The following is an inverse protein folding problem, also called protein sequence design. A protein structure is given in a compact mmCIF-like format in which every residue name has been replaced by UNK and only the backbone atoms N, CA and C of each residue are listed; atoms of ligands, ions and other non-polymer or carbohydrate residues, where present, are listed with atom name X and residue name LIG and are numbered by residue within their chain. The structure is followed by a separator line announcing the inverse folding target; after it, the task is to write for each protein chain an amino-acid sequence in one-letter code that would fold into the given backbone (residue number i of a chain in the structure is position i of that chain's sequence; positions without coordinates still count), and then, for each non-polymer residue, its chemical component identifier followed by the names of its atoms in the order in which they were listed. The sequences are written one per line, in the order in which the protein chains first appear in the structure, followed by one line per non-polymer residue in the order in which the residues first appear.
data_IF_173934000529
#
_entry.id   IF_173934000529
#
_cell.length_a   1.000
_cell.length_b   1.000
_cell.length_c   1.000
_cell.angle_alpha   90.00
_cell.angle_beta   90.00
_cell.angle_gamma   90.00
#
_symmetry.space_group_name_H-M   'P 1'
#
loop_
_entity.id
_entity.type
_entity.pdbx_description
1 polymer ?
#
# COMPACT_ATOMS: atom_id res chain seq x y z
N UNK A 1 -7.91 -4.03 -12.75
CA UNK A 1 -7.30 -5.47 -12.69
C UNK A 1 -6.54 -5.08 -11.24
N UNK A 2 -7.26 -5.00 -10.30
CA UNK A 2 -6.43 -4.32 -9.48
C UNK A 2 -7.45 -5.40 -7.74
N UNK A 3 -8.46 -5.99 -8.35
CA UNK A 3 -9.43 -6.73 -7.70
C UNK A 3 -9.29 -7.41 -6.71
N UNK A 4 -8.06 -8.24 -6.23
CA UNK A 4 -7.41 -9.08 -5.58
C UNK A 4 -6.29 -7.69 -4.62
N UNK A 5 -6.52 -6.73 -4.60
CA UNK A 5 -5.58 -6.24 -3.77
C UNK A 5 -5.94 -6.75 -2.28
N UNK A 6 -4.51 -6.82 -1.31
CA UNK A 6 -5.16 -7.32 0.02
C UNK A 6 -6.18 -7.99 0.20
N UNK A 7 -6.46 -9.05 -0.42
CA UNK A 7 -8.11 -10.45 -0.12
C UNK A 7 -7.44 -11.08 1.38
N UNK A 8 -5.82 -11.20 1.32
CA UNK A 8 -5.92 -11.86 2.36
C UNK A 8 -6.07 -10.62 4.21
N UNK A 9 -5.98 -9.43 3.61
CA UNK A 9 -6.43 -8.51 4.74
C UNK A 9 -7.90 -8.49 4.99
N UNK A 10 -8.45 -8.78 3.37
CA UNK A 10 -10.39 -8.94 3.46
C UNK A 10 -10.86 -9.99 4.38
N UNK A 11 -9.96 -11.27 3.81
CA UNK A 11 -10.69 -12.62 4.57
C UNK A 11 -10.33 -12.48 5.89
N UNK A 12 -9.48 -12.09 6.49
CA UNK A 12 -8.95 -12.07 8.31
C UNK A 12 -10.27 -10.98 8.76
N UNK A 13 -10.99 -11.23 9.58
CA UNK A 13 -12.07 -10.70 10.43
C UNK A 13 -11.27 -9.43 11.41
N UNK A 14 -10.13 -10.15 11.72
CA UNK A 14 -9.34 -9.34 12.73
C UNK A 14 -9.09 -7.92 11.77
N UNK A 15 -9.14 -7.33 10.62
CA UNK A 15 -9.14 -6.41 9.59
C UNK A 15 -10.12 -5.79 9.44
N UNK A 16 -10.41 -4.70 9.83
CA UNK A 16 -11.81 -4.12 9.37
C UNK A 16 -11.67 -3.82 8.08
N UNK A 17 -12.76 -4.07 7.27
CA UNK A 17 -13.02 -4.26 5.89
C UNK A 17 -13.27 -2.67 5.37
N UNK A 18 -14.05 -1.99 6.15
CA UNK A 18 -13.92 -0.45 5.47
C UNK A 18 -12.84 0.11 5.34
N UNK A 19 -11.47 0.02 6.55
CA UNK A 19 -10.04 0.64 6.25
C UNK A 19 -9.45 -0.07 5.32
N UNK A 20 -9.40 -1.68 5.55
CA UNK A 20 -8.85 -2.45 4.56
C UNK A 20 -8.88 -2.14 3.07
N UNK A 21 -10.51 -1.33 2.91
CA UNK A 21 -10.71 -0.55 1.69
C UNK A 21 -10.44 0.78 1.20
N UNK A 22 -10.19 1.31 2.17
CA UNK A 22 -9.38 2.44 2.14
C UNK A 22 -7.68 2.46 2.26
N UNK A 23 -7.28 1.72 2.52
CA UNK A 23 -5.84 1.34 2.38
C UNK A 23 -6.15 0.97 0.64
N UNK A 24 -6.36 0.18 0.21
CA UNK A 24 -6.97 -0.43 -1.31
C UNK A 24 -6.63 1.17 -1.85
N UNK A 25 -7.72 1.61 -1.97
CA UNK A 25 -8.20 2.72 -2.18
C UNK A 25 -6.90 3.75 -2.32
N UNK A 26 -6.00 4.31 -1.71
CA UNK A 26 -4.50 4.61 -1.62
C UNK A 26 -3.79 4.23 -1.81
N UNK A 27 -3.40 2.60 -2.05
CA UNK A 27 -2.67 1.89 -3.45
C UNK A 27 -3.23 1.95 -4.85
N UNK A 28 -4.42 2.40 -5.18
CA UNK A 28 -5.07 2.09 -6.38
C UNK A 28 -5.01 3.32 -6.66
N UNK A 29 -5.13 4.44 -6.55
CA UNK A 29 -4.51 5.88 -6.31
C UNK A 29 -2.90 6.19 -6.84
N UNK A 30 -1.85 5.25 -6.04
CA UNK A 30 -0.32 5.33 -6.67
C UNK A 30 -0.50 4.59 -7.47
N UNK A 31 -1.40 3.62 -8.35
CA UNK A 31 -1.24 2.67 -9.28
C UNK A 31 -1.71 3.72 -10.65
N UNK A 32 -2.57 4.10 -10.26
CA UNK A 32 -3.10 5.26 -11.15
C UNK A 32 -2.04 6.64 -11.43
N UNK A 33 -1.54 7.09 -11.00
CA UNK A 33 -0.16 7.95 -10.76
C UNK A 33 0.93 7.29 -11.52
N UNK A 34 1.39 6.05 -11.14
CA UNK A 34 2.48 5.52 -12.23
C UNK A 34 2.17 5.39 -13.35
N UNK A 35 0.84 4.92 -13.85
CA UNK A 35 0.28 4.71 -15.37
C UNK A 35 0.78 6.06 -16.21
N UNK A 36 1.12 7.36 -15.55
CA UNK A 36 1.36 8.49 -16.13
C UNK A 36 2.69 7.93 -16.81
N UNK A 37 3.54 8.99 -17.81
CA UNK A 37 4.45 8.74 -19.05
C UNK A 37 5.80 8.05 -17.78
N UNK A 38 6.29 7.24 -18.39
CA UNK A 38 7.87 6.51 -17.93
C UNK A 38 8.40 7.65 -16.88
N UNK A 39 8.00 7.38 -15.56
CA UNK A 39 8.90 7.74 -14.30
C UNK A 39 10.19 6.83 -13.90
N UNK A 40 10.78 7.82 -13.30
CA UNK A 40 11.94 7.67 -12.60
C UNK A 40 11.43 6.94 -11.55
N UNK A 41 13.07 6.21 -10.64
CA UNK A 41 12.98 5.13 -9.69
C UNK A 41 12.33 6.53 -8.61
N UNK A 42 13.12 7.56 -8.65
CA UNK A 42 13.09 8.50 -7.56
C UNK A 42 11.62 9.19 -7.28
N UNK A 43 11.01 9.43 -8.75
CA UNK A 43 9.68 9.66 -9.15
C UNK A 43 8.44 8.80 -7.92
N UNK A 44 8.93 7.37 -8.05
CA UNK A 44 8.14 6.32 -8.29
C UNK A 44 8.28 6.35 -6.71
N UNK A 45 9.52 6.50 -5.91
CA UNK A 45 9.57 6.49 -4.37
C UNK A 45 8.93 7.47 -3.61
N UNK A 46 9.00 8.73 -4.73
CA UNK A 46 8.53 9.77 -3.73
C UNK A 46 6.91 9.24 -3.83
N UNK A 47 6.06 9.25 -4.86
CA UNK A 47 4.88 8.72 -4.86
C UNK A 47 3.99 7.70 -3.98
N UNK A 48 5.32 6.72 -3.64
CA UNK A 48 4.95 5.82 -2.60
C UNK A 48 5.03 6.38 -1.28
N UNK A 49 6.50 7.02 -0.87
CA UNK A 49 6.55 7.55 0.24
C UNK A 49 5.05 8.58 0.74
N UNK A 50 4.53 8.82 -0.29
CA UNK A 50 3.48 10.31 -0.09
C UNK A 50 2.20 8.98 0.84
N UNK A 51 2.04 8.11 -0.65
CA UNK A 51 0.84 6.87 -0.47
C UNK A 51 1.23 6.55 0.80
N UNK A 52 2.24 6.17 1.39
CA UNK A 52 2.46 4.92 2.85
C UNK A 52 2.53 6.16 4.06
N UNK A 53 2.76 7.49 3.87
CA UNK A 53 1.89 8.88 5.31
C UNK A 53 0.70 8.55 5.30
N UNK A 54 -0.05 8.38 4.05
CA UNK A 54 -1.45 8.25 4.08
C UNK A 54 -2.10 7.64 4.91
N UNK A 55 -1.30 5.73 4.62
CA UNK A 55 -1.57 5.11 5.59
C UNK A 55 -0.80 5.03 6.91
N UNK A 56 0.10 5.39 7.34
CA UNK A 56 0.33 5.94 8.30
C UNK A 56 -0.25 6.31 9.45
N UNK A 57 -0.87 7.70 9.01
CA UNK A 57 -2.18 8.36 9.38
C UNK A 57 -3.38 7.51 9.54
N UNK A 58 -3.67 6.02 9.41
CA UNK A 58 -4.84 5.72 9.44
C UNK A 58 -4.72 4.32 11.03
N UNK A 59 -3.34 4.26 11.21
CA UNK A 59 -3.38 3.61 12.70
C UNK A 59 -3.87 3.87 13.36
N UNK A 60 -4.56 4.97 13.98
CA UNK A 60 -5.37 5.21 15.15
C UNK A 60 -6.85 4.72 14.78
N UNK A 61 -7.02 4.87 13.34
CA UNK A 61 -8.58 3.86 12.91
C UNK A 61 -8.41 2.49 13.26
N UNK A 62 -7.75 1.75 13.23
CA UNK A 62 -7.46 0.83 13.43
C UNK A 62 -7.35 0.35 15.22
N UNK A 63 -6.81 1.51 15.75
CA UNK A 63 -6.73 0.99 17.30
C UNK A 63 -7.87 1.31 17.63
N UNK A 64 -8.80 2.36 16.70
CA UNK A 64 -10.02 2.62 17.80
C UNK A 64 -11.56 2.00 17.25
N UNK A 65 -11.05 0.28 16.03
CA UNK A 65 -11.62 -0.38 16.10
C UNK A 65 -11.35 -2.23 16.37
N UNK A 66 -10.05 -1.87 17.59
CA UNK A 66 -9.42 -3.12 18.43
C UNK A 66 -8.64 -3.60 17.32
N UNK A 67 -8.17 -3.39 16.04
CA UNK A 67 -7.28 -3.69 14.85
C UNK A 67 -5.81 -2.84 15.50
N UNK A 68 -4.94 -3.54 14.59
CA UNK A 68 -3.83 -2.61 14.05
C UNK A 68 -2.97 -2.93 12.69
N UNK A 69 -2.19 -2.14 12.00
CA UNK A 69 -1.18 -2.21 11.06
C UNK A 69 -0.41 -3.05 11.49
N UNK A 70 -0.29 -4.32 12.25
CA UNK A 70 0.57 -4.98 12.54
C UNK A 70 1.68 -5.73 11.50
N UNK A 71 2.96 -6.68 11.72
CA UNK A 71 3.64 -6.86 10.81
C UNK A 71 2.92 -7.65 9.85
N UNK A 72 1.48 -8.48 10.14
CA UNK A 72 1.22 -9.25 8.83
C UNK A 72 0.10 -8.30 7.95
N UNK A 73 -0.41 -7.42 8.56
CA UNK A 73 -0.81 -6.25 7.64
C UNK A 73 0.34 -5.74 6.71
N UNK A 74 1.60 -5.39 7.38
CA UNK A 74 2.48 -4.98 6.65
C UNK A 74 3.51 -5.82 5.45
N UNK A 75 3.28 -6.96 5.61
CA UNK A 75 3.96 -7.98 4.51
C UNK A 75 2.50 -8.02 3.13
N UNK A 76 1.41 -7.74 3.57
CA UNK A 76 0.25 -7.77 2.82
C UNK A 76 0.46 -6.39 1.80
N UNK A 77 0.47 -5.16 2.54
CA UNK A 77 0.41 -3.80 2.05
C UNK A 77 1.99 -3.63 0.96
N UNK A 78 2.86 -4.39 1.80
CA UNK A 78 4.29 -4.26 1.05
C UNK A 78 3.78 -5.06 -0.73
N UNK A 79 3.62 -6.63 -0.25
CA UNK A 79 3.44 -7.18 -1.46
C UNK A 79 2.23 -6.40 -2.62
N UNK A 80 1.36 -5.20 -2.16
CA UNK A 80 0.13 -4.66 -2.65
C UNK A 80 1.21 -3.81 -3.37
N UNK A 81 1.67 -2.75 -2.85
CA UNK A 81 2.56 -1.96 -2.88
C UNK A 81 3.41 -2.40 -4.63
N UNK A 82 4.13 -3.37 -4.00
CA UNK A 82 4.78 -4.02 -5.27
C UNK A 82 4.29 -4.36 -6.27
N UNK A 83 3.08 -5.36 -6.63
CA UNK A 83 2.28 -5.74 -7.77
C UNK A 83 2.22 -4.52 -8.31
N UNK A 84 1.54 -3.60 -7.59
CA UNK A 84 1.44 -2.12 -8.28
C UNK A 84 2.44 -1.81 -9.13
N UNK A 85 3.73 -1.51 -8.84
CA UNK A 85 5.08 -0.78 -9.41
C UNK A 85 5.18 -2.17 -10.61
N UNK A 86 5.41 -3.15 -10.25
CA UNK A 86 5.59 -4.32 -11.40
C UNK A 86 4.41 -4.32 -12.50
N UNK A 87 3.55 -4.50 -12.21
CA UNK A 87 2.21 -4.05 -13.02
C UNK A 87 2.17 -3.22 -14.34
N UNK A 88 2.84 -2.07 -13.60
CA UNK A 88 3.50 -0.69 -14.39
C UNK A 88 5.32 -1.05 -15.44
N UNK A 89 5.33 -2.20 -15.22
CA UNK A 89 6.80 -2.26 -15.80
C UNK A 89 8.51 -2.34 -14.90
N UNK A 90 7.76 -1.70 -14.16
CA UNK A 90 9.03 -0.98 -13.01
C UNK A 90 9.41 -2.51 -12.05
N UNK A 91 10.01 -2.98 -12.85
CA UNK A 91 10.87 -4.69 -11.98
C UNK A 91 12.11 -4.53 -11.22
N UNK A 92 12.50 -3.18 -11.05
CA UNK A 92 14.36 -3.59 -10.42
C UNK A 92 13.62 -2.21 -8.85
N UNK A 93 12.56 -2.09 -9.10
CA UNK A 93 12.35 -1.43 -7.73
C UNK A 93 12.40 -1.87 -6.14
N UNK A 94 13.17 -1.24 -5.14
CA UNK A 94 13.80 -1.86 -4.75
C UNK A 94 12.45 -1.64 -3.55
N UNK A 95 12.37 -2.63 -2.90
CA UNK A 95 10.69 -2.92 -1.80
C UNK A 95 10.82 -2.00 -0.32
N UNK A 96 12.55 -2.09 -0.02
CA UNK A 96 13.14 -1.44 0.94
C UNK A 96 12.84 0.28 0.85
N UNK A 97 13.21 0.27 -0.15
CA UNK A 97 12.47 1.84 -0.48
C UNK A 97 11.80 2.40 -0.88
N UNK A 98 10.67 1.36 -1.12
CA UNK A 98 9.40 1.77 -1.28
C UNK A 98 8.53 2.25 -0.40
N UNK A 99 8.55 1.35 0.30
CA UNK A 99 7.86 1.92 1.92
C UNK A 99 8.87 2.37 3.02
N UNK A 100 10.18 3.13 2.84
CA UNK A 100 10.88 3.31 3.96
C UNK A 100 10.82 4.02 4.93
N UNK A 101 9.53 4.93 4.53
CA UNK A 101 8.95 5.60 5.78
C UNK A 101 7.58 5.26 6.34
N UNK A 102 7.92 3.38 6.23
CA UNK A 102 6.57 3.23 6.81
C UNK A 102 6.41 3.48 8.46
N UNK A 103 5.36 3.30 9.18
CA UNK A 103 5.53 3.33 10.70
C UNK A 103 4.68 2.40 11.35
N UNK A 104 4.66 1.32 10.53
CA UNK A 104 3.71 -0.10 10.32
C UNK A 104 4.47 -1.19 10.43
#
# INVERSE_FOLDING_TARGET
MFNDLLLPMFDDEYYPDILVAEVKQLIERFAKKLAKKSLSDGEIYHLASTTVVEINGMKPQFEDLDSSLDGTAADYIIEAMMMVVQDQGYIDIDMEELVSNREW
#
